data_IF_667219082229
#
_entry.id   IF_667219082229
#
_cell.length_a   1.000
_cell.length_b   1.000
_cell.length_c   1.000
_cell.angle_alpha   90.00
_cell.angle_beta   90.00
_cell.angle_gamma   90.00
#
_symmetry.space_group_name_H-M   'P 1'
#
loop_
_entity.id
_entity.type
_entity.pdbx_description
1 polymer ?
#
# COMPACT_ATOMS: atom_id res chain seq x y z
N UNK A 1 -17.66 -4.09 -42.00
CA UNK A 1 -16.58 -4.56 -40.87
C UNK A 1 -15.48 -4.02 -40.23
N UNK A 2 -15.93 -3.80 -39.14
CA UNK A 2 -15.00 -2.84 -38.54
C UNK A 2 -13.43 -4.11 -37.64
N UNK A 3 -12.19 -3.67 -37.98
CA UNK A 3 -11.54 -4.51 -37.22
C UNK A 3 -11.27 -4.36 -35.63
N UNK A 4 -11.03 -5.05 -35.12
CA UNK A 4 -11.04 -5.64 -33.79
C UNK A 4 -9.87 -4.69 -33.28
N UNK A 5 -9.80 -3.55 -32.52
CA UNK A 5 -8.86 -2.88 -31.99
C UNK A 5 -8.03 -3.93 -30.81
N UNK A 6 -7.35 -3.91 -31.44
CA UNK A 6 -6.00 -4.48 -30.37
C UNK A 6 -5.72 -3.54 -29.26
N UNK A 7 -5.92 -4.14 -27.99
CA UNK A 7 -6.31 -2.94 -26.66
C UNK A 7 -4.90 -2.64 -26.32
N UNK A 8 -4.12 -1.77 -26.49
CA UNK A 8 -3.02 -1.57 -25.61
C UNK A 8 -3.36 -1.87 -24.11
N UNK A 9 -2.64 -3.24 -23.86
CA UNK A 9 -2.69 -3.83 -22.32
C UNK A 9 -1.65 -2.95 -21.73
N UNK A 10 -0.30 -2.45 -22.65
CA UNK A 10 1.05 -2.59 -22.08
C UNK A 10 0.54 -1.44 -20.66
N UNK A 11 0.43 -0.25 -20.73
CA UNK A 11 -0.15 0.65 -20.00
C UNK A 11 -0.51 0.25 -19.01
N UNK A 12 -1.82 -0.93 -19.10
CA UNK A 12 -2.62 -1.10 -17.58
C UNK A 12 -1.18 -1.93 -16.85
N UNK A 13 -0.71 -3.41 -17.39
CA UNK A 13 0.62 -3.80 -16.96
C UNK A 13 1.33 -3.39 -16.24
N UNK A 14 2.33 -2.30 -16.69
CA UNK A 14 2.78 -1.45 -16.12
C UNK A 14 2.23 -0.71 -14.62
N UNK A 15 1.09 -0.14 -15.18
CA UNK A 15 0.43 0.29 -13.74
C UNK A 15 0.41 -0.67 -12.97
N UNK A 16 0.14 -1.72 -13.14
CA UNK A 16 -0.10 -2.94 -12.28
C UNK A 16 1.09 -2.94 -11.37
N UNK A 17 1.78 -3.25 -12.08
CA UNK A 17 3.02 -3.96 -11.49
C UNK A 17 4.18 -2.70 -10.51
N UNK A 18 3.76 -1.13 -11.37
CA UNK A 18 4.07 -0.48 -10.34
C UNK A 18 3.08 -0.03 -9.37
N UNK A 19 2.22 -0.03 -9.51
CA UNK A 19 1.12 -0.20 -7.97
C UNK A 19 1.49 -1.21 -7.05
N UNK A 20 2.11 -1.87 -7.18
CA UNK A 20 2.46 -3.63 -6.76
C UNK A 20 3.58 -3.30 -6.09
N UNK A 21 4.82 -2.60 -6.72
CA UNK A 21 6.32 -2.44 -6.19
C UNK A 21 5.71 -1.29 -5.24
N UNK A 22 5.18 -0.72 -5.59
CA UNK A 22 5.39 0.89 -4.78
C UNK A 22 4.17 0.29 -3.13
N UNK A 23 3.68 -0.67 -3.19
CA UNK A 23 2.81 -1.29 -1.92
C UNK A 23 4.09 -1.69 -1.09
N UNK A 24 4.93 -2.14 -1.69
CA UNK A 24 6.23 -3.27 -0.79
C UNK A 24 6.69 -1.46 0.24
N UNK A 25 6.84 -0.67 -0.40
CA UNK A 25 7.83 0.53 0.11
C UNK A 25 7.75 0.74 1.58
N UNK A 26 5.78 0.80 1.70
CA UNK A 26 5.23 1.31 3.34
C UNK A 26 5.03 -0.64 4.33
N UNK A 27 5.36 -1.41 3.09
CA UNK A 27 5.41 -2.75 3.86
C UNK A 27 7.22 -3.11 4.49
N UNK A 28 8.04 -2.49 3.40
CA UNK A 28 9.58 -2.62 4.57
C UNK A 28 9.41 -1.07 5.89
N UNK A 29 8.81 -0.01 5.88
CA UNK A 29 8.92 0.77 6.51
C UNK A 29 8.03 0.17 8.07
N UNK A 30 7.08 -0.39 7.76
CA UNK A 30 6.29 -1.38 8.79
C UNK A 30 7.09 -2.33 9.89
N UNK A 31 8.23 -3.17 9.18
CA UNK A 31 8.65 -3.99 9.34
C UNK A 31 10.03 -2.98 10.10
N UNK A 32 10.68 -2.01 9.93
CA UNK A 32 11.99 -1.48 10.47
C UNK A 32 11.30 -0.37 11.36
N UNK A 33 9.89 0.42 11.56
CA UNK A 33 8.82 0.45 12.75
C UNK A 33 8.69 -0.28 14.05
N UNK A 34 9.17 -1.62 14.37
CA UNK A 34 9.38 -2.35 15.10
C UNK A 34 10.80 -1.80 15.73
N UNK A 35 11.77 -0.66 15.14
CA UNK A 35 12.80 -0.10 16.26
C UNK A 35 12.64 0.79 17.27
N UNK A 36 11.49 1.39 16.73
CA UNK A 36 10.68 2.58 17.48
C UNK A 36 8.86 2.01 18.63
N UNK A 37 8.47 1.36 17.24
CA UNK A 37 7.27 1.43 17.76
C UNK A 37 6.55 0.25 18.87
N UNK A 38 6.33 -0.79 19.65
CA UNK A 38 5.79 -1.26 20.24
C UNK A 38 5.17 -2.68 19.27
N UNK A 39 5.67 -3.64 19.62
CA UNK A 39 5.01 -5.07 18.60
C UNK A 39 3.88 -5.38 18.59
N UNK A 40 2.86 -4.20 19.79
CA UNK A 40 1.83 -5.06 18.95
C UNK A 40 1.42 -3.50 18.15
N UNK A 41 1.42 -2.35 17.56
CA UNK A 41 1.48 -1.47 17.06
C UNK A 41 2.25 -1.90 15.60
N UNK A 42 3.12 -2.42 15.34
CA UNK A 42 3.49 -3.11 14.21
C UNK A 42 2.64 -3.90 13.76
N UNK A 43 2.02 -4.97 14.75
CA UNK A 43 1.20 -5.97 14.32
C UNK A 43 -0.07 -5.47 13.66
N UNK A 44 -0.44 -4.66 14.51
CA UNK A 44 -1.95 -4.35 14.02
C UNK A 44 -2.09 -3.29 12.34
N UNK A 45 -0.47 -2.73 12.31
CA UNK A 45 -0.49 -1.94 11.03
C UNK A 45 -0.02 -2.65 10.27
N UNK A 46 0.79 -4.04 10.45
CA UNK A 46 1.14 -4.96 9.18
C UNK A 46 -0.53 -5.99 8.89
N UNK A 47 -1.61 -6.12 9.72
CA UNK A 47 -2.92 -6.41 9.81
C UNK A 47 -3.02 -5.12 8.18
N UNK A 48 -3.46 -4.32 8.93
CA UNK A 48 -4.32 -3.23 8.27
C UNK A 48 -3.35 -3.15 6.79
N UNK A 49 -2.11 -3.37 6.65
CA UNK A 49 -1.19 -3.28 5.31
C UNK A 49 -1.67 -4.42 4.58
N UNK A 50 -1.77 -6.02 4.94
CA UNK A 50 -2.39 -6.90 4.17
C UNK A 50 -4.18 -7.00 3.91
N UNK A 51 -4.47 -6.16 4.64
CA UNK A 51 -6.06 -5.64 4.30
C UNK A 51 -5.97 -5.00 3.13
N UNK A 52 -5.27 -3.89 2.86
CA UNK A 52 -4.70 -2.94 2.05
C UNK A 52 -4.27 -3.71 0.69
N UNK A 53 -3.46 -4.08 0.74
CA UNK A 53 -2.91 -5.41 0.10
C UNK A 53 -4.12 -6.27 -1.32
N UNK A 54 -5.20 -7.17 -0.39
CA UNK A 54 -6.48 -7.47 -0.51
C UNK A 54 -7.39 -6.48 -1.11
N UNK A 55 -7.23 -5.26 -0.80
CA UNK A 55 -7.97 -4.29 -1.68
C UNK A 55 -7.18 -4.07 -3.34
N UNK A 56 -6.06 -3.71 -2.94
CA UNK A 56 -5.27 -3.50 -4.22
C UNK A 56 -5.59 -4.75 -4.90
N UNK A 57 -5.14 -5.70 -4.74
CA UNK A 57 -5.37 -6.88 -5.74
C UNK A 57 -7.32 -7.05 -6.03
N UNK A 58 -7.95 -6.93 -5.16
CA UNK A 58 -9.55 -6.75 -5.94
C UNK A 58 -9.89 -5.55 -6.81
N UNK A 59 -8.86 -4.71 -6.85
CA UNK A 59 -9.08 -3.27 -7.69
C UNK A 59 -8.37 -3.50 -9.01
N UNK A 60 -6.97 -4.09 -9.41
CA UNK A 60 -6.47 -5.01 -10.29
C UNK A 60 -6.90 -5.73 -10.93
N UNK A 61 -7.71 -6.72 -9.88
CA UNK A 61 -8.89 -8.07 -11.15
C UNK A 61 -9.95 -6.85 -11.59
N UNK A 62 -10.21 -5.79 -10.88
CA UNK A 62 -11.45 -5.11 -11.94
C UNK A 62 -11.11 -4.00 -12.93
N UNK A 63 -9.80 -3.84 -12.55
CA UNK A 63 -9.06 -3.35 -13.85
C UNK A 63 -9.43 -1.37 -13.61
N UNK A 64 -9.82 -1.73 -12.00
CA UNK A 64 -9.85 -0.33 -12.09
C UNK A 64 -8.84 1.09 -11.90
N UNK A 65 -9.23 2.04 -12.40
CA UNK A 65 -8.16 3.19 -12.59
C UNK A 65 -7.90 4.13 -10.63
N UNK A 66 -8.11 3.72 -9.65
CA UNK A 66 -8.46 3.84 -8.33
C UNK A 66 -7.18 2.97 -8.06
N UNK A 67 -6.41 2.07 -8.28
CA UNK A 67 -5.51 0.77 -7.70
C UNK A 67 -4.28 2.02 -7.44
N UNK A 68 -3.52 2.89 -8.02
CA UNK A 68 -2.67 3.23 -7.35
C UNK A 68 -3.04 4.33 -6.45
N UNK A 69 -4.00 4.62 -6.14
CA UNK A 69 -5.00 5.16 -4.64
C UNK A 69 -4.50 4.13 -3.35
N UNK A 70 -4.07 3.25 -3.50
CA UNK A 70 -4.13 1.84 -2.35
C UNK A 70 -3.01 2.61 -1.53
N UNK A 71 -1.46 2.02 -2.67
CA UNK A 71 -0.18 2.80 -2.03
C UNK A 71 0.21 3.62 -1.42
N UNK A 72 -0.82 4.81 -1.71
CA UNK A 72 -0.45 6.50 -1.31
C UNK A 72 -1.56 6.30 -0.07
N UNK A 73 -2.63 6.12 -0.17
CA UNK A 73 -3.06 5.26 1.61
C UNK A 73 -2.78 4.48 2.21
N UNK A 74 -1.77 3.56 2.09
CA UNK A 74 -0.99 2.82 2.97
C UNK A 74 0.27 3.53 3.62
N UNK A 75 0.96 4.33 2.68
CA UNK A 75 1.80 5.18 3.07
C UNK A 75 1.32 6.58 3.91
N UNK A 76 0.52 6.98 3.68
CA UNK A 76 -0.21 7.76 4.59
C UNK A 76 -0.58 6.99 6.03
N UNK A 77 -1.10 6.08 5.73
CA UNK A 77 -1.59 5.51 7.09
C UNK A 77 -0.13 5.18 8.30
N UNK A 78 0.49 4.33 7.61
CA UNK A 78 1.76 4.28 8.01
C UNK A 78 2.34 5.45 8.36
N UNK A 79 2.66 7.11 7.80
CA UNK A 79 3.00 8.00 8.11
C UNK A 79 2.53 8.45 10.22
N UNK A 80 0.85 8.80 9.65
CA UNK A 80 0.09 9.38 10.58
C UNK A 80 0.39 8.35 11.77
N UNK A 81 0.72 7.31 11.96
CA UNK A 81 0.73 6.29 13.10
C UNK A 81 1.66 6.31 13.78
N UNK A 82 3.05 6.63 12.46
CA UNK A 82 4.50 6.42 13.56
C UNK A 82 4.61 8.18 14.22
N UNK A 83 4.15 9.16 13.77
CA UNK A 83 3.49 10.70 14.26
C UNK A 83 2.58 10.41 15.24
N UNK A 84 1.67 9.89 15.24
CA UNK A 84 0.62 9.97 16.19
C UNK A 84 1.24 8.99 17.79
N UNK A 85 2.11 8.06 17.67
CA UNK A 85 3.18 7.50 18.05
C UNK A 85 4.21 8.24 19.36
N UNK A 86 4.84 9.17 17.96
CA UNK A 86 5.56 9.76 18.99
C UNK A 86 5.17 10.74 19.60
N UNK A 87 3.89 11.86 19.14
CA UNK A 87 3.50 13.19 19.66
C UNK A 87 2.27 12.26 21.12
N UNK A 88 1.57 11.28 20.84
CA UNK A 88 0.89 11.00 22.23
C UNK A 88 1.29 9.63 22.77
N UNK A 89 1.71 8.89 22.39
CA UNK A 89 2.19 7.83 23.45
C UNK A 89 4.04 7.47 23.10
N UNK A 90 4.74 8.95 23.19
CA UNK A 90 6.16 8.75 23.24
C UNK A 90 6.94 7.96 22.95
N UNK A 91 6.39 7.07 21.54
CA UNK A 91 7.34 6.45 20.72
C UNK A 91 8.35 6.58 20.46
N UNK A 92 9.92 6.50 20.78
CA UNK A 92 11.12 7.06 20.10
C UNK A 92 11.80 5.32 20.15
N UNK A 93 13.27 5.49 19.41
CA UNK A 93 14.24 4.22 19.56
C UNK A 93 15.07 4.63 20.87
#
# INVERSE_FOLDING_TARGET
>A
MAAPRRGNTGPVVVGVVAAGLAHLVPGFFIVVSGLVAPAWAVLLMGLAWIALLVLLVRMVERRSWWTPVIPIATMALWYFVIMLGEDLLGWSA
#
